data_IF_703140801365
#
_entry.id   IF_703140801365
#
_cell.length_a   1.000
_cell.length_b   1.000
_cell.length_c   1.000
_cell.angle_alpha   90.00
_cell.angle_beta   90.00
_cell.angle_gamma   90.00
#
_symmetry.space_group_name_H-M   'P 1'
#
loop_
_entity.id
_entity.type
_entity.pdbx_description
1 polymer ?
#
# COMPACT_ATOMS: atom_id res chain seq x y z
N UNK A 1 -0.13 30.70 30.07
CA UNK A 1 0.46 30.13 29.75
C UNK A 1 0.17 28.58 29.41
N UNK A 2 -1.04 28.48 28.31
CA UNK A 2 -2.02 27.38 28.65
C UNK A 2 -2.45 27.33 26.92
N UNK A 3 -2.39 28.14 26.09
CA UNK A 3 -2.82 28.09 25.04
C UNK A 3 -1.54 27.46 24.10
N UNK A 4 -0.27 27.15 24.25
CA UNK A 4 0.70 26.57 23.37
C UNK A 4 0.35 25.09 22.99
N UNK A 5 -0.27 24.65 23.96
CA UNK A 5 -0.56 23.12 24.08
C UNK A 5 -1.63 22.40 23.26
N UNK A 6 -2.80 23.60 23.64
CA UNK A 6 -3.77 23.16 22.05
C UNK A 6 -3.44 22.68 20.83
N UNK A 7 -2.41 24.04 20.38
CA UNK A 7 -2.38 24.03 19.12
C UNK A 7 -1.38 23.16 18.83
N UNK A 8 -0.74 22.40 19.57
CA UNK A 8 0.39 21.31 19.10
C UNK A 8 -0.27 20.19 19.11
N UNK A 9 -1.20 19.71 20.03
CA UNK A 9 -1.99 18.66 19.76
C UNK A 9 -2.40 18.55 18.51
N UNK A 10 -3.34 19.80 18.40
CA UNK A 10 -4.30 19.48 17.15
C UNK A 10 -3.41 19.60 15.66
N UNK A 11 -1.73 20.04 15.69
CA UNK A 11 -1.13 19.78 14.74
C UNK A 11 -0.34 18.35 14.51
N UNK A 12 0.00 17.79 15.85
CA UNK A 12 -0.07 16.21 15.77
C UNK A 12 -0.88 15.19 15.75
N UNK A 13 -2.66 15.49 16.25
CA UNK A 13 -3.35 14.78 15.42
C UNK A 13 -3.81 14.85 14.30
N UNK A 14 -3.41 16.24 13.47
CA UNK A 14 -4.17 15.76 11.99
C UNK A 14 -2.94 14.98 11.00
N UNK A 15 -1.54 15.54 11.92
CA UNK A 15 -0.29 14.16 11.43
C UNK A 15 -0.40 12.77 11.80
N UNK A 16 -0.68 12.51 12.44
CA UNK A 16 -1.04 11.06 13.32
C UNK A 16 -2.33 10.79 12.79
N UNK A 17 -2.87 11.64 12.25
CA UNK A 17 -4.12 10.80 11.34
C UNK A 17 -3.78 10.49 10.11
N UNK A 18 -2.85 11.39 9.31
CA UNK A 18 -2.55 11.18 8.44
C UNK A 18 -1.20 9.93 8.15
N UNK A 19 -0.92 10.01 9.01
CA UNK A 19 0.38 8.87 9.09
C UNK A 19 -0.20 6.93 9.47
N UNK A 20 -1.17 7.48 9.82
CA UNK A 20 -2.11 5.98 10.28
C UNK A 20 -2.67 5.49 8.67
N UNK A 21 -3.38 6.79 8.18
CA UNK A 21 -3.91 6.04 7.13
C UNK A 21 -2.68 6.02 6.00
N UNK A 22 -1.42 6.71 5.87
CA UNK A 22 -0.55 5.32 5.17
C UNK A 22 -0.20 4.42 5.37
N UNK A 23 0.41 4.25 6.82
CA UNK A 23 0.77 2.78 7.57
C UNK A 23 -0.59 2.07 7.07
N UNK A 24 -1.92 2.42 7.21
CA UNK A 24 -2.52 1.56 6.69
C UNK A 24 -2.72 1.20 5.19
N UNK A 25 -2.46 1.84 4.47
CA UNK A 25 -2.50 1.26 2.79
C UNK A 25 -1.27 0.40 2.60
N UNK A 26 -0.24 1.06 3.38
CA UNK A 26 1.25 0.37 3.51
C UNK A 26 1.01 -0.74 3.96
N UNK A 27 0.49 -1.25 4.75
CA UNK A 27 0.31 -2.34 5.23
C UNK A 27 -0.82 -3.79 5.20
N UNK A 28 -2.26 -3.04 3.53
CA UNK A 28 -1.91 -3.65 2.74
C UNK A 28 -1.75 -4.10 1.69
N UNK A 29 -0.59 -3.04 1.19
CA UNK A 29 -0.10 -3.37 0.08
C UNK A 29 0.70 -4.42 0.23
N UNK A 30 1.72 -4.59 1.87
CA UNK A 30 2.58 -5.49 2.24
C UNK A 30 2.04 -6.62 1.67
N UNK A 31 0.56 -6.65 2.29
CA UNK A 31 -0.55 -7.90 2.69
C UNK A 31 -0.36 -8.46 0.99
N UNK A 32 -0.84 -8.19 0.28
CA UNK A 32 -0.97 -8.20 -1.23
C UNK A 32 0.36 -8.38 -1.71
N UNK A 33 1.27 -7.90 -1.55
CA UNK A 33 2.84 -8.04 -2.25
C UNK A 33 3.13 -9.49 -1.75
N UNK A 34 2.72 -9.90 -0.29
CA UNK A 34 3.10 -10.83 0.55
C UNK A 34 2.20 -12.46 -0.29
N UNK A 35 1.38 -11.97 -0.34
CA UNK A 35 0.23 -13.02 -1.12
C UNK A 35 1.32 -13.53 -2.43
N UNK A 36 1.37 -12.20 -3.67
CA UNK A 36 1.69 -12.46 -5.03
C UNK A 36 3.26 -13.36 -4.58
N UNK A 37 4.10 -12.77 -3.62
CA UNK A 37 5.01 -13.92 -3.62
C UNK A 37 5.14 -14.94 -2.90
N UNK A 38 4.17 -15.42 -2.37
CA UNK A 38 3.47 -16.61 -2.33
C UNK A 38 3.13 -17.94 -3.52
N UNK A 39 2.45 -16.89 -3.78
CA UNK A 39 1.60 -17.44 -5.55
C UNK A 39 3.62 -18.03 -6.35
N UNK A 40 4.60 -16.88 -6.37
CA UNK A 40 5.31 -17.49 -7.14
C UNK A 40 6.45 -18.25 -6.22
N UNK A 41 6.53 -18.25 -4.78
CA UNK A 41 7.06 -19.79 -4.23
C UNK A 41 6.05 -21.19 -4.68
N UNK A 42 4.56 -21.01 -4.90
CA UNK A 42 4.19 -21.94 -4.94
C UNK A 42 4.24 -22.47 -6.77
N UNK A 43 4.52 -21.72 -7.43
CA UNK A 43 4.69 -21.82 -8.96
C UNK A 43 6.35 -22.73 -9.04
N UNK A 44 7.35 -22.04 -8.61
CA UNK A 44 8.62 -22.56 -8.13
C UNK A 44 8.48 -23.96 -7.83
N UNK A 45 7.65 -24.15 -6.43
CA UNK A 45 7.57 -25.55 -6.14
C UNK A 45 6.93 -26.39 -7.03
N UNK A 46 6.43 -26.52 -7.85
CA UNK A 46 5.50 -26.97 -9.04
C UNK A 46 6.23 -27.37 -10.11
N UNK A 47 7.08 -25.98 -10.34
CA UNK A 47 7.71 -26.53 -11.70
C UNK A 47 8.94 -27.28 -11.46
N UNK A 48 9.48 -27.54 -10.09
CA UNK A 48 10.42 -28.76 -9.62
C UNK A 48 9.41 -30.15 -9.39
N UNK A 49 8.26 -29.92 -9.63
CA UNK A 49 7.26 -31.16 -9.85
C UNK A 49 7.27 -31.92 -11.05
N UNK A 50 7.67 -30.86 -11.93
CA UNK A 50 7.35 -31.19 -13.39
C UNK A 50 5.76 -30.94 -14.32
N UNK A 51 5.05 -30.08 -13.78
CA UNK A 51 3.68 -29.28 -13.82
C UNK A 51 4.17 -28.21 -15.31
N UNK A 52 2.95 -28.41 -15.83
CA UNK A 52 3.21 -27.49 -17.14
C UNK A 52 3.24 -25.99 -17.20
N UNK A 53 4.39 -26.17 -18.28
CA UNK A 53 4.82 -24.91 -18.22
C UNK A 53 3.69 -23.43 -18.36
N UNK A 54 2.57 -24.02 -18.75
CA UNK A 54 1.15 -22.99 -19.11
C UNK A 54 1.22 -22.61 -17.86
N UNK A 55 0.43 -23.40 -16.99
CA UNK A 55 0.39 -22.98 -15.63
C UNK A 55 1.30 -22.22 -14.66
N UNK A 56 2.74 -22.02 -15.22
CA UNK A 56 3.64 -21.00 -14.30
C UNK A 56 3.44 -19.65 -15.17
N UNK A 57 3.20 -19.89 -16.22
CA UNK A 57 2.77 -18.74 -16.79
C UNK A 57 1.33 -17.91 -16.90
N UNK A 58 0.64 -18.35 -16.87
CA UNK A 58 -0.76 -17.64 -16.12
C UNK A 58 -0.25 -17.23 -14.81
N UNK A 59 0.06 -17.80 -13.82
CA UNK A 59 -0.04 -17.64 -12.47
C UNK A 59 1.24 -16.40 -12.19
N UNK A 60 1.94 -16.30 -12.99
CA UNK A 60 3.17 -15.32 -12.88
C UNK A 60 2.43 -14.05 -13.87
N UNK A 61 1.32 -14.22 -15.07
CA UNK A 61 0.79 -13.01 -15.53
C UNK A 61 -0.19 -12.35 -14.51
N UNK A 62 -0.98 -13.48 -13.57
CA UNK A 62 -1.82 -13.01 -12.56
C UNK A 62 -1.00 -12.08 -11.37
N UNK A 63 0.20 -12.50 -11.31
CA UNK A 63 0.89 -12.03 -10.07
C UNK A 63 1.49 -10.63 -10.24
N UNK A 64 1.91 -10.60 -11.47
CA UNK A 64 1.94 -8.89 -11.88
C UNK A 64 0.68 -8.37 -12.18
N UNK A 65 -0.24 -8.34 -12.46
CA UNK A 65 -1.10 -7.62 -12.45
C UNK A 65 -2.08 -7.08 -11.21
N UNK A 66 -2.24 -8.42 -10.11
CA UNK A 66 -2.34 -8.10 -8.66
C UNK A 66 -1.30 -6.89 -7.90
N UNK A 67 -0.31 -7.09 -8.93
CA UNK A 67 1.10 -6.20 -8.13
C UNK A 67 0.96 -4.93 -8.42
N UNK A 68 0.57 -5.16 -10.20
CA UNK A 68 0.40 -3.47 -10.50
C UNK A 68 -0.87 -2.54 -10.25
N UNK A 69 -1.98 -3.31 -10.49
CA UNK A 69 -3.17 -2.79 -9.78
C UNK A 69 -2.80 -2.15 -8.68
N UNK A 70 -2.09 -3.35 -7.49
CA UNK A 70 -2.32 -2.53 -5.96
C UNK A 70 -1.41 -1.53 -6.02
N UNK A 71 0.00 -1.50 -6.68
CA UNK A 71 0.65 -0.48 -6.58
C UNK A 71 -0.10 0.93 -7.12
N UNK A 72 -0.73 0.65 -8.38
CA UNK A 72 -1.60 2.05 -9.06
C UNK A 72 -2.32 2.46 -7.96
N UNK A 73 -3.22 1.68 -7.33
CA UNK A 73 -4.09 1.70 -6.96
C UNK A 73 -3.52 2.79 -4.95
N UNK A 74 -2.26 2.18 -4.54
CA UNK A 74 -1.38 2.65 -3.92
C UNK A 74 -1.10 4.25 -4.09
N UNK A 75 -1.04 4.46 -4.84
CA UNK A 75 0.18 5.56 -5.86
C UNK A 75 -1.26 6.72 -5.56
N UNK A 76 -2.01 6.30 -5.99
CA UNK A 76 -3.12 7.21 -6.15
C UNK A 76 -3.76 7.69 -4.66
N UNK A 77 -3.78 6.82 -3.83
CA UNK A 77 -3.82 7.17 -2.62
C UNK A 77 -3.43 8.04 -1.59
N UNK A 78 -2.08 7.57 -1.90
CA UNK A 78 -0.82 8.80 -1.79
C UNK A 78 -1.04 9.97 -1.96
N UNK A 79 -1.48 10.49 -3.28
CA UNK A 79 -1.82 11.31 -4.07
C UNK A 79 -2.76 12.22 -3.30
N UNK A 80 -3.85 11.10 -3.57
CA UNK A 80 -5.22 12.21 -2.60
C UNK A 80 -4.86 12.39 -1.60
N UNK A 81 -4.40 11.47 -0.40
CA UNK A 81 -3.79 11.73 1.24
C UNK A 81 -3.23 13.24 0.80
N UNK A 82 -2.15 13.23 0.32
CA UNK A 82 -1.13 14.47 0.36
C UNK A 82 -1.65 15.77 0.08
N UNK A 83 -2.56 15.73 -0.89
CA UNK A 83 -3.06 16.51 -1.77
C UNK A 83 -4.25 17.47 -0.75
N UNK A 84 -5.15 16.37 -0.22
CA UNK A 84 -5.52 16.71 1.10
C UNK A 84 -4.88 17.20 2.34
N UNK A 85 -4.32 16.65 2.19
CA UNK A 85 -2.95 17.41 3.44
C UNK A 85 -3.00 18.55 3.26
N UNK A 86 -2.26 18.62 1.61
CA UNK A 86 -1.85 19.80 0.95
C UNK A 86 -2.98 21.03 1.37
N UNK A 87 -3.97 21.09 0.90
CA UNK A 87 -5.35 21.81 0.69
C UNK A 87 -5.64 22.33 2.13
N UNK A 88 -5.53 21.43 3.24
CA UNK A 88 -6.11 21.75 4.98
C UNK A 88 -4.87 22.57 5.33
N UNK A 89 -3.69 22.34 4.33
CA UNK A 89 -2.43 23.38 5.10
C UNK A 89 -2.73 24.50 4.75
N UNK A 90 -3.25 24.63 3.39
CA UNK A 90 -3.07 26.14 2.75
C UNK A 90 -4.20 27.22 2.69
N UNK A 91 -4.99 26.53 3.64
CA UNK A 91 -6.56 26.78 4.55
C UNK A 91 -6.47 27.43 5.67
N UNK A 92 -5.37 27.29 6.48
CA UNK A 92 -5.15 27.46 7.50
C UNK A 92 -4.12 28.94 7.43
#
# INVERSE_FOLDING_TARGET
MSDENGIKNRWWYHLYKFFVHILLGTLIFILIAFAAWGLSCLVHFFESANVDGFICIVLKIVEYILFVADVICFIIFIIWSVVKFWRELWEQ
#
